data_IF_885962515213
#
_entry.id   IF_885962515213
#
_cell.length_a   1.000
_cell.length_b   1.000
_cell.length_c   1.000
_cell.angle_alpha   90.00
_cell.angle_beta   90.00
_cell.angle_gamma   90.00
#
_symmetry.space_group_name_H-M   'P 1'
#
loop_
_entity.id
_entity.type
_entity.pdbx_description
1 polymer ?
#
# COMPACT_ATOMS: atom_id res chain seq x y z
N UNK A 1 6.66 12.49 -3.06
CA UNK A 1 6.40 12.63 -4.55
C UNK A 1 7.06 11.28 -4.82
N UNK A 2 7.84 10.93 -4.16
CA UNK A 2 9.17 9.47 -4.25
C UNK A 2 8.15 8.03 -4.77
N UNK A 3 7.31 7.71 -4.01
CA UNK A 3 6.44 6.47 -3.55
C UNK A 3 5.39 6.63 -5.01
N UNK A 4 5.22 7.94 -5.87
CA UNK A 4 4.36 7.97 -7.05
C UNK A 4 5.60 7.51 -8.43
N UNK A 5 6.66 7.86 -8.05
CA UNK A 5 7.39 7.89 -9.20
C UNK A 5 8.15 6.59 -8.84
N UNK A 6 8.37 6.28 -8.35
CA UNK A 6 8.64 4.84 -7.79
C UNK A 6 7.85 3.49 -8.36
N UNK A 7 6.41 3.96 -8.03
CA UNK A 7 5.06 3.01 -8.36
C UNK A 7 5.33 3.01 -9.89
N UNK A 8 5.42 4.43 -10.37
CA UNK A 8 5.18 4.09 -11.67
C UNK A 8 6.37 3.41 -12.21
N UNK A 9 7.72 3.74 -12.17
CA UNK A 9 8.73 3.01 -12.81
C UNK A 9 7.96 1.23 -12.72
N UNK A 10 7.90 0.78 -11.27
CA UNK A 10 7.38 -0.24 -10.62
C UNK A 10 5.96 -0.99 -12.14
N UNK A 11 5.23 -0.17 -12.54
CA UNK A 11 4.39 -0.35 -13.13
C UNK A 11 4.70 -0.70 -14.75
N UNK A 12 6.02 -0.04 -15.45
CA UNK A 12 6.32 -0.47 -16.17
C UNK A 12 7.35 -2.12 -16.79
N UNK A 13 7.74 -2.38 -15.43
CA UNK A 13 8.52 -4.60 -15.29
C UNK A 13 7.15 -4.90 -14.93
N UNK A 14 5.81 -4.52 -14.35
CA UNK A 14 4.73 -5.37 -14.39
C UNK A 14 5.48 -5.66 -13.00
N UNK A 15 6.02 -4.92 -11.53
CA UNK A 15 5.94 -5.91 -10.58
C UNK A 15 5.13 -6.36 -9.94
N UNK A 16 4.73 -7.06 -8.84
CA UNK A 16 3.66 -7.92 -8.43
C UNK A 16 3.47 -7.46 -7.21
N UNK A 17 4.48 -6.48 -6.34
CA UNK A 17 3.75 -5.85 -5.27
C UNK A 17 4.39 -4.45 -5.30
N UNK A 18 4.26 -3.45 -4.40
CA UNK A 18 5.31 -2.52 -3.85
C UNK A 18 4.66 -2.28 -2.48
N UNK A 19 6.00 -2.80 -2.02
CA UNK A 19 5.64 -2.86 -0.42
C UNK A 19 5.99 -1.60 0.33
N UNK A 20 5.39 -1.21 1.76
CA UNK A 20 5.55 -0.01 2.50
C UNK A 20 6.30 1.19 1.85
N UNK A 21 5.25 1.68 1.15
CA UNK A 21 5.98 2.74 0.07
C UNK A 21 6.01 3.98 1.03
N UNK A 22 5.62 3.95 2.30
CA UNK A 22 5.50 5.29 2.87
C UNK A 22 6.34 4.83 4.41
N UNK A 23 7.01 5.96 5.03
CA UNK A 23 7.41 5.90 6.58
C UNK A 23 6.65 5.74 7.25
N UNK A 24 5.23 6.00 7.43
CA UNK A 24 4.27 6.16 8.65
C UNK A 24 3.74 4.46 9.42
N UNK A 25 4.59 3.61 8.23
CA UNK A 25 4.24 1.90 8.69
C UNK A 25 2.73 1.49 8.47
N UNK A 26 2.22 2.25 7.10
CA UNK A 26 1.14 1.53 6.55
C UNK A 26 -0.49 2.26 7.48
N UNK A 27 0.13 3.58 8.13
CA UNK A 27 -1.58 3.91 9.07
C UNK A 27 -2.27 4.58 8.12
N UNK A 28 -1.75 5.62 7.10
CA UNK A 28 -2.47 6.54 6.85
C UNK A 28 -3.63 5.96 5.52
N UNK A 29 -4.57 5.24 5.91
CA UNK A 29 -5.49 5.22 5.04
C UNK A 29 -5.38 5.97 3.53
N UNK A 30 -5.78 7.16 3.78
CA UNK A 30 -5.99 7.83 2.62
C UNK A 30 -4.76 8.36 1.79
N UNK A 31 -3.88 8.27 2.61
CA UNK A 31 -2.64 8.60 1.46
C UNK A 31 -2.36 6.89 0.83
N UNK A 32 -2.25 5.94 0.65
CA UNK A 32 -2.31 5.17 0.47
C UNK A 32 -3.28 4.44 -0.24
N UNK A 33 -4.32 4.55 -0.18
CA UNK A 33 -5.90 5.20 -1.27
C UNK A 33 -5.27 5.83 -2.51
N UNK A 34 -4.97 6.83 -1.96
CA UNK A 34 -4.21 8.03 -3.33
C UNK A 34 -3.36 7.53 -3.99
N UNK A 35 -2.64 6.98 -3.38
CA UNK A 35 -1.08 6.13 -4.01
C UNK A 35 -1.84 5.13 -5.25
N UNK A 36 -2.89 4.40 -4.80
CA UNK A 36 -3.16 2.98 -5.83
C UNK A 36 -4.36 4.14 -6.47
N UNK A 37 -4.34 4.80 -6.65
CA UNK A 37 -4.88 6.07 -7.48
C UNK A 37 -4.55 6.11 -8.60
N UNK A 38 -3.03 6.46 -8.19
CA UNK A 38 -2.52 7.11 -9.19
C UNK A 38 -1.25 6.08 -10.01
N UNK A 39 -1.07 4.75 -9.51
CA UNK A 39 -0.22 4.32 -10.09
C UNK A 39 -0.81 2.06 -10.16
N UNK A 40 -0.47 1.78 -11.11
CA UNK A 40 -1.11 0.18 -11.64
C UNK A 40 -0.31 -0.73 -10.76
N UNK A 41 0.58 -0.81 -10.11
CA UNK A 41 1.25 -1.70 -9.09
C UNK A 41 0.68 -1.93 -7.41
N UNK A 42 0.19 -2.78 -7.54
CA UNK A 42 -0.41 -3.58 -6.08
C UNK A 42 0.49 -2.90 -5.38
N UNK A 43 -0.53 -2.51 -4.15
CA UNK A 43 0.16 -1.97 -2.75
C UNK A 43 0.00 -3.13 -1.85
N UNK A 44 1.35 -2.85 -1.28
CA UNK A 44 0.95 -4.10 0.19
C UNK A 44 1.47 -3.90 1.31
N UNK A 45 0.77 -3.37 2.59
CA UNK A 45 1.51 -3.12 3.94
C UNK A 45 0.46 -3.69 4.73
N UNK A 46 0.40 -3.45 5.87
CA UNK A 46 -0.21 -3.90 7.34
C UNK A 46 1.43 -4.51 8.37
N UNK A 47 2.44 -4.66 8.03
CA UNK A 47 3.22 -5.41 8.59
C UNK A 47 3.43 -4.71 10.12
N UNK A 48 3.42 -3.60 9.95
CA UNK A 48 3.80 -2.52 11.49
C UNK A 48 2.05 -2.49 11.90
N UNK A 49 0.98 -2.67 11.33
CA UNK A 49 -0.24 -2.92 11.96
C UNK A 49 -0.81 -3.98 12.45
N UNK A 50 -0.37 -3.94 13.93
CA UNK A 50 -0.55 -5.18 14.62
C UNK A 50 -2.32 -5.44 15.05
N UNK A 51 -2.66 -4.79 15.01
CA UNK A 51 -4.76 -5.45 15.47
C UNK A 51 -5.56 -5.74 13.83
N UNK A 52 -5.71 -6.71 14.21
CA UNK A 52 -6.62 -7.56 13.40
C UNK A 52 -8.09 -6.22 12.80
N UNK A 53 -8.61 -5.67 13.75
CA UNK A 53 -9.91 -4.53 13.39
C UNK A 53 -9.20 -4.04 12.31
N UNK A 54 -8.11 -2.93 12.85
CA UNK A 54 -7.12 -2.27 11.67
C UNK A 54 -6.80 -2.65 10.42
N UNK A 55 -6.23 -3.71 10.20
CA UNK A 55 -5.89 -4.66 9.50
C UNK A 55 -7.30 -4.85 8.74
N UNK A 56 -8.43 -5.49 8.96
CA UNK A 56 -9.95 -4.99 7.80
C UNK A 56 -9.87 -4.17 8.01
N UNK A 57 -10.08 -3.04 8.70
CA UNK A 57 -10.79 -1.30 8.29
C UNK A 57 -9.74 -1.54 6.64
N UNK A 58 -8.27 -1.13 6.78
CA UNK A 58 -7.33 -0.65 5.77
C UNK A 58 -8.01 -1.26 4.82
N UNK A 59 -7.71 -3.19 4.43
CA UNK A 59 -8.55 -3.80 3.49
C UNK A 59 -9.84 -3.14 3.10
N UNK A 60 -10.75 -3.19 3.69
CA UNK A 60 -11.79 -2.85 3.52
C UNK A 60 -11.70 -1.41 2.66
N UNK A 61 -11.00 -0.38 3.11
CA UNK A 61 -10.59 1.16 2.69
C UNK A 61 -10.04 1.18 0.89
N UNK A 62 -9.88 -0.35 0.58
CA UNK A 62 -8.71 -0.11 -0.34
C UNK A 62 -7.86 1.00 -0.56
N UNK A 63 -7.29 0.48 1.22
CA UNK A 63 -5.69 1.23 0.96
C UNK A 63 -4.74 -0.11 0.39
N UNK A 64 -5.06 -1.20 0.00
CA UNK A 64 -4.34 -2.10 0.02
C UNK A 64 -4.62 -2.85 -0.86
N UNK A 65 -3.98 -3.43 -1.74
CA UNK A 65 -4.46 -4.72 -2.54
C UNK A 65 -3.94 -6.02 -1.80
N UNK A 66 -2.94 -6.18 -0.70
CA UNK A 66 -2.61 -7.57 0.21
C UNK A 66 -2.21 -6.74 1.78
N UNK A 67 -2.55 -7.33 2.20
CA UNK A 67 -2.46 -7.28 3.55
C UNK A 67 -1.10 -8.04 3.95
N UNK A 68 -0.14 -7.92 4.49
CA UNK A 68 0.72 -8.73 5.08
C UNK A 68 0.46 -8.90 6.65
N UNK A 69 0.20 -10.43 6.79
CA UNK A 69 0.29 -10.97 8.29
C UNK A 69 1.61 -11.62 8.78
N UNK A 70 1.64 -10.88 9.94
CA UNK A 70 2.93 -11.14 10.39
C UNK A 70 2.43 -12.15 12.40
#
# INVERSE_FOLDING_TARGET
ADAVQVGRVCDEYGYTWLEDPFADGGISIHAHRRLRELIRTPVMITEHVKNPEANADIMVSGATDFARAD
#
